data_IF_177277960527
#
_entry.id   IF_177277960527
#
_cell.length_a   1.000
_cell.length_b   1.000
_cell.length_c   1.000
_cell.angle_alpha   90.00
_cell.angle_beta   90.00
_cell.angle_gamma   90.00
#
_symmetry.space_group_name_H-M   'P 1'
#
loop_
_entity.id
_entity.type
_entity.pdbx_description
1 polymer ?
#
# COMPACT_ATOMS: atom_id res chain seq x y z
N UNK A 1 -24.81 4.65 18.64
CA UNK A 1 -23.20 4.52 18.68
C UNK A 1 -23.31 2.54 18.33
N UNK A 2 -24.13 2.44 17.46
CA UNK A 2 -23.81 1.22 17.03
C UNK A 2 -23.08 0.76 15.81
N UNK A 3 -22.73 2.02 15.15
CA UNK A 3 -21.94 1.47 13.97
C UNK A 3 -20.48 1.07 13.47
N UNK A 4 -19.75 1.22 14.92
CA UNK A 4 -18.36 0.85 14.92
C UNK A 4 -18.39 -0.13 15.25
N UNK A 5 -19.43 -1.00 15.46
CA UNK A 5 -19.52 -2.28 16.00
C UNK A 5 -19.02 -3.57 14.64
N UNK A 6 -19.81 -3.22 13.81
CA UNK A 6 -19.95 -3.86 12.68
C UNK A 6 -18.77 -4.17 12.12
N UNK A 7 -17.78 -2.80 12.08
CA UNK A 7 -16.03 -3.20 11.44
C UNK A 7 -15.77 -3.24 12.40
N UNK A 8 -15.59 -3.49 13.92
CA UNK A 8 -14.45 -3.76 14.64
C UNK A 8 -14.87 -5.38 15.05
N UNK A 9 -16.37 -6.02 14.41
CA UNK A 9 -16.37 -7.56 14.93
C UNK A 9 -15.94 -7.86 13.19
N UNK A 10 -15.79 -7.41 12.39
CA UNK A 10 -15.66 -8.03 10.73
C UNK A 10 -14.63 -7.63 10.27
N UNK A 11 -13.88 -6.54 10.89
CA UNK A 11 -12.54 -6.27 10.07
C UNK A 11 -11.81 -7.50 9.36
N UNK A 12 -11.44 -8.42 10.12
CA UNK A 12 -10.32 -9.48 9.74
C UNK A 12 -11.04 -10.23 8.26
N UNK A 13 -12.47 -10.29 8.31
CA UNK A 13 -13.33 -11.13 7.29
C UNK A 13 -12.78 -9.80 5.84
N UNK A 14 -13.68 -8.82 5.86
CA UNK A 14 -13.63 -7.63 4.47
C UNK A 14 -11.71 -7.42 4.23
N UNK A 15 -10.92 -7.69 5.30
CA UNK A 15 -9.71 -7.29 5.06
C UNK A 15 -8.69 -8.24 4.31
N UNK A 16 -9.43 -9.92 4.23
CA UNK A 16 -8.73 -11.05 4.25
C UNK A 16 -8.01 -11.22 2.37
N UNK A 17 -9.20 -10.62 1.96
CA UNK A 17 -9.01 -10.06 0.29
C UNK A 17 -7.95 -9.27 -0.25
N UNK A 18 -7.67 -8.46 0.67
CA UNK A 18 -7.01 -7.68 0.37
C UNK A 18 -5.01 -7.69 1.47
N UNK A 19 -5.39 -9.02 1.83
CA UNK A 19 -4.29 -9.23 2.81
C UNK A 19 -3.24 -9.96 2.16
N UNK A 20 -2.13 -9.89 1.91
CA UNK A 20 -0.85 -11.03 1.10
C UNK A 20 -1.55 -12.67 1.46
N UNK A 21 -0.92 -13.05 0.52
CA UNK A 21 -1.30 -15.03 0.36
C UNK A 21 -0.74 -15.15 1.58
N UNK A 22 0.79 -14.78 1.90
CA UNK A 22 1.60 -15.35 2.99
C UNK A 22 1.27 -14.93 4.34
N UNK A 23 0.27 -14.84 4.68
CA UNK A 23 -0.76 -14.27 6.03
C UNK A 23 -1.78 -14.78 5.84
N UNK A 24 -2.11 -15.39 7.07
CA UNK A 24 -3.83 -16.13 6.78
C UNK A 24 -4.57 -15.43 7.64
N UNK A 25 -4.51 -14.04 8.66
CA UNK A 25 -4.79 -13.71 9.25
C UNK A 25 -4.40 -12.19 9.40
N UNK A 26 -5.28 -11.17 9.54
CA UNK A 26 -4.90 -10.02 9.61
C UNK A 26 -3.80 -9.50 10.87
N UNK A 27 -3.70 -10.63 12.22
CA UNK A 27 -3.24 -10.28 13.16
C UNK A 27 -1.53 -10.61 13.20
N UNK A 28 -1.41 -11.96 11.88
CA UNK A 28 -0.04 -12.11 11.74
C UNK A 28 0.65 -11.58 10.55
N UNK A 29 -0.30 -10.14 10.18
CA UNK A 29 0.47 -9.30 8.72
C UNK A 29 1.39 -8.22 9.93
N UNK A 30 2.59 -7.57 9.24
CA UNK A 30 3.30 -6.23 9.65
C UNK A 30 2.00 -5.13 10.03
N UNK A 31 2.43 -4.53 11.04
CA UNK A 31 1.31 -3.21 10.93
C UNK A 31 1.21 -2.22 9.74
N UNK A 32 2.11 -1.96 8.76
CA UNK A 32 1.47 -1.25 7.71
C UNK A 32 0.66 -2.30 6.38
N UNK A 33 1.03 -3.54 6.97
CA UNK A 33 0.24 -4.34 5.52
C UNK A 33 -0.95 -4.78 6.23
N UNK A 34 -1.37 -4.18 7.42
CA UNK A 34 -3.05 -4.53 8.29
C UNK A 34 -3.72 -3.00 7.67
N UNK A 35 -2.69 -1.82 7.83
CA UNK A 35 -3.42 -0.84 7.94
C UNK A 35 -3.88 -0.54 6.09
N UNK A 36 -3.10 -1.25 5.27
CA UNK A 36 -3.04 -0.95 3.77
C UNK A 36 -4.90 -2.16 3.37
N UNK A 37 -4.38 -3.75 4.05
CA UNK A 37 -5.85 -3.95 3.56
C UNK A 37 -6.83 -3.60 4.30
N UNK A 38 -6.53 -3.34 5.41
CA UNK A 38 -8.28 -2.01 6.19
C UNK A 38 -8.75 -1.21 5.26
N UNK A 39 -7.95 -0.71 5.03
CA UNK A 39 -8.17 0.88 3.97
C UNK A 39 -8.52 0.07 2.28
N UNK A 40 -7.93 -0.89 1.85
CA UNK A 40 -8.28 -1.13 0.90
C UNK A 40 -9.77 -1.79 1.15
N UNK A 41 -10.23 -2.30 1.70
CA UNK A 41 -11.30 -3.16 1.69
C UNK A 41 -12.60 -2.15 2.44
N UNK A 42 -12.05 -1.00 3.18
CA UNK A 42 -13.51 0.09 3.40
C UNK A 42 -13.74 0.82 2.12
N UNK A 43 -12.44 1.12 1.34
CA UNK A 43 -12.67 1.83 -0.04
C UNK A 43 -13.54 0.78 -1.30
N UNK A 44 -13.34 -0.12 -0.81
CA UNK A 44 -13.57 -1.17 -1.95
C UNK A 44 -15.36 -1.33 -1.40
N UNK A 45 -15.38 -1.24 -0.27
CA UNK A 45 -17.17 -1.00 -0.11
C UNK A 45 -17.53 0.30 -0.28
N UNK A 46 -16.93 1.18 -0.17
CA UNK A 46 -17.45 2.39 -0.26
C UNK A 46 -17.55 2.75 -1.89
N UNK A 47 -16.85 1.84 -2.99
CA UNK A 47 -17.14 2.06 -4.50
C UNK A 47 -18.33 1.00 -4.79
N UNK A 48 -18.79 -0.12 -3.92
CA UNK A 48 -19.74 -0.59 -3.98
C UNK A 48 -21.07 0.33 -3.58
N UNK A 49 -20.93 1.35 -2.57
CA UNK A 49 -22.10 2.33 -1.95
C UNK A 49 -22.31 2.93 -2.76
N UNK A 50 -21.57 3.75 -3.18
CA UNK A 50 -21.54 4.72 -3.90
C UNK A 50 -22.00 4.23 -5.42
N UNK A 51 -22.26 3.32 -6.06
CA UNK A 51 -22.91 2.98 -6.65
C UNK A 51 -24.13 2.95 -6.83
N UNK A 52 -24.65 2.98 -5.48
CA UNK A 52 -26.00 3.06 -4.63
C UNK A 52 -26.14 4.60 -4.69
N UNK A 53 -25.29 5.41 -4.44
CA UNK A 53 -25.83 6.99 -3.35
C UNK A 53 -25.36 6.82 -2.72
N UNK A 54 -24.75 5.73 -1.89
CA UNK A 54 -24.50 5.90 -0.39
C UNK A 54 -22.76 6.19 -0.07
N UNK A 55 -22.48 6.13 1.08
CA UNK A 55 -21.31 6.15 1.33
C UNK A 55 -20.90 5.13 3.07
N UNK A 56 -19.85 4.84 2.95
CA UNK A 56 -19.31 4.34 4.19
C UNK A 56 -19.65 4.64 5.96
N UNK A 57 -19.92 6.35 6.04
CA UNK A 57 -20.46 7.02 6.58
C UNK A 57 -21.96 6.90 6.47
N UNK A 58 -22.60 6.77 5.81
CA UNK A 58 -24.42 6.58 5.79
C UNK A 58 -24.37 5.41 6.53
N UNK A 59 -23.86 4.24 5.91
CA UNK A 59 -23.95 2.75 6.53
C UNK A 59 -23.29 2.17 8.08
N UNK A 60 -22.54 3.65 8.32
CA UNK A 60 -21.85 2.99 9.61
C UNK A 60 -20.32 2.51 9.16
N UNK A 61 -20.18 2.10 8.28
CA UNK A 61 -18.92 2.24 8.46
C UNK A 61 -17.56 3.44 8.44
N UNK A 62 -16.52 2.85 9.08
CA UNK A 62 -15.20 4.05 8.97
C UNK A 62 -15.34 4.38 7.37
N UNK A 63 -15.15 5.86 7.41
CA UNK A 63 -14.50 6.85 6.35
C UNK A 63 -13.75 6.20 5.50
N UNK A 64 -13.94 5.86 4.14
CA UNK A 64 -13.30 5.26 2.85
C UNK A 64 -11.97 6.26 3.05
N UNK A 65 -10.78 6.77 2.39
CA UNK A 65 -9.95 7.60 2.31
C UNK A 65 -10.97 8.45 1.06
N UNK A 66 -10.41 9.83 1.20
CA UNK A 66 -11.10 10.66 0.15
C UNK A 66 -10.54 9.86 -0.93
N UNK A 67 -10.74 10.05 -1.81
CA UNK A 67 -10.43 9.77 -3.00
C UNK A 67 -10.19 11.44 -3.64
N UNK A 68 -8.48 10.94 -3.99
CA UNK A 68 -7.78 12.00 -4.88
C UNK A 68 -8.72 12.00 -6.58
N UNK A 69 -9.26 12.81 -7.16
CA UNK A 69 -8.95 12.75 -8.76
C UNK A 69 -7.79 12.25 -9.17
N UNK A 70 -7.80 10.67 -9.04
CA UNK A 70 -6.96 10.14 -9.69
C UNK A 70 -8.35 10.54 -11.23
N UNK A 71 -7.78 10.48 -12.41
CA UNK A 71 -8.41 10.61 -13.67
C UNK A 71 -8.90 9.69 -13.94
N UNK A 72 -10.08 9.14 -14.60
CA UNK A 72 -11.11 8.10 -14.87
C UNK A 72 -10.08 7.21 -15.44
N UNK A 73 -9.33 7.85 -16.35
CA UNK A 73 -8.73 6.76 -17.20
C UNK A 73 -7.40 6.06 -16.56
N UNK A 74 -7.02 6.64 -15.39
CA UNK A 74 -6.06 5.61 -14.22
C UNK A 74 -6.54 4.48 -13.30
N UNK A 75 -7.60 4.99 -13.15
CA UNK A 75 -8.42 3.79 -12.73
C UNK A 75 -8.91 2.99 -13.29
N UNK A 76 -9.44 3.30 -14.62
CA UNK A 76 -9.72 2.29 -15.26
C UNK A 76 -8.56 1.43 -16.27
N UNK A 77 -7.23 2.01 -16.24
CA UNK A 77 -6.32 1.10 -16.80
C UNK A 77 -5.87 0.10 -15.75
N UNK A 78 -6.11 0.67 -14.18
CA UNK A 78 -5.50 -0.12 -13.63
C UNK A 78 -6.45 -1.13 -12.59
N UNK A 79 -7.90 -0.49 -13.17
CA UNK A 79 -8.65 -2.05 -12.61
C UNK A 79 -8.68 -3.17 -13.11
N UNK A 80 -8.79 -3.71 -14.01
CA UNK A 80 -8.75 -5.40 -14.65
C UNK A 80 -7.19 -5.83 -14.15
N UNK A 81 -5.69 -4.67 -14.34
CA UNK A 81 -4.50 -5.14 -13.38
C UNK A 81 -4.59 -5.89 -12.06
N UNK A 82 -5.62 -5.21 -11.43
CA UNK A 82 -5.60 -5.32 -9.59
C UNK A 82 -5.08 -6.55 -9.66
N UNK A 83 -5.61 -7.68 -9.80
CA UNK A 83 -5.66 -9.19 -9.41
C UNK A 83 -4.08 -9.40 -9.71
N UNK A 84 -3.63 -9.10 -10.96
CA UNK A 84 -2.32 -9.21 -11.27
C UNK A 84 -1.35 -8.68 -10.38
N UNK A 85 -1.50 -7.60 -10.38
CA UNK A 85 -0.56 -6.79 -9.33
C UNK A 85 -0.41 -7.25 -8.04
N UNK A 86 -1.52 -7.79 -7.61
CA UNK A 86 -1.89 -8.72 -6.07
C UNK A 86 -0.78 -9.96 -6.06
N UNK A 87 -1.02 -10.75 -7.40
CA UNK A 87 -0.67 -11.89 -7.07
C UNK A 87 0.97 -11.91 -7.42
N UNK A 88 1.62 -11.26 -8.19
CA UNK A 88 2.68 -10.39 -8.64
C UNK A 88 3.58 -9.69 -7.41
N UNK A 89 3.02 -8.93 -6.27
CA UNK A 89 3.59 -8.34 -4.96
C UNK A 89 3.55 -9.69 -3.84
N UNK A 90 2.80 -10.34 -3.99
CA UNK A 90 2.69 -11.59 -3.30
C UNK A 90 3.55 -12.21 -3.34
N UNK A 91 4.25 -12.55 -4.52
CA UNK A 91 5.15 -13.49 -5.35
C UNK A 91 6.46 -12.64 -5.37
N UNK A 92 6.53 -11.61 -5.27
CA UNK A 92 7.62 -10.90 -5.29
C UNK A 92 8.15 -10.86 -3.63
N UNK A 93 7.13 -10.67 -2.84
CA UNK A 93 7.12 -10.73 -0.95
C UNK A 93 8.07 -12.51 -0.42
N UNK A 94 7.20 -13.36 -1.23
CA UNK A 94 8.17 -14.73 -0.50
C UNK A 94 9.64 -14.76 -1.03
N UNK A 95 10.10 -13.91 -2.13
CA UNK A 95 11.40 -13.95 -2.40
C UNK A 95 12.26 -12.94 -1.97
N UNK A 96 11.64 -11.99 -1.19
CA UNK A 96 12.72 -11.26 -0.52
C UNK A 96 13.30 -11.77 0.52
N UNK A 97 14.74 -11.01 0.65
CA UNK A 97 15.68 -11.51 1.75
C UNK A 97 15.23 -10.34 2.98
N UNK A 98 15.36 -10.72 4.28
CA UNK A 98 15.21 -10.32 5.30
C UNK A 98 15.16 -9.10 5.72
N UNK A 99 16.55 -8.45 4.73
CA UNK A 99 17.03 -6.98 4.47
C UNK A 99 16.22 -6.08 3.65
N UNK A 100 15.58 -6.86 2.41
CA UNK A 100 14.13 -6.35 1.66
C UNK A 100 13.29 -6.50 1.99
N UNK A 101 13.22 -7.20 3.25
CA UNK A 101 11.53 -6.86 4.00
C UNK A 101 11.20 -5.69 4.65
N UNK A 102 12.80 -6.12 5.55
CA UNK A 102 12.83 -4.54 6.08
C UNK A 102 12.57 -2.95 5.30
N UNK A 103 13.21 -3.03 4.08
CA UNK A 103 13.43 -1.72 3.39
C UNK A 103 11.59 -1.68 2.93
N UNK A 104 11.02 -2.45 2.64
CA UNK A 104 9.81 -2.21 1.88
C UNK A 104 8.83 -1.20 3.33
N UNK A 105 9.02 -2.78 4.11
CA UNK A 105 8.53 -2.04 5.56
C UNK A 105 8.36 -0.49 6.00
N UNK A 106 9.79 -0.16 5.94
CA UNK A 106 10.50 1.14 6.97
C UNK A 106 9.70 2.15 5.31
N UNK A 107 9.79 1.72 4.45
CA UNK A 107 9.36 2.63 3.46
C UNK A 107 7.46 2.46 3.20
N UNK A 108 6.79 1.41 3.78
CA UNK A 108 5.37 1.27 3.54
C UNK A 108 4.73 2.19 5.10
N UNK A 109 5.90 1.90 6.55
CA UNK A 109 5.19 2.83 7.25
C UNK A 109 5.32 3.93 7.13
N UNK A 110 6.21 4.43 6.62
CA UNK A 110 6.68 6.04 6.36
C UNK A 110 6.14 6.34 5.30
N UNK A 111 6.00 5.79 4.46
CA UNK A 111 4.05 6.39 3.77
C UNK A 111 2.68 6.53 4.59
N UNK A 112 2.50 5.62 5.32
CA UNK A 112 1.09 5.55 6.30
C UNK A 112 1.15 6.49 7.40
N UNK A 113 2.72 6.88 7.79
CA UNK A 113 2.47 8.03 8.91
C UNK A 113 1.95 9.06 8.81
N UNK A 114 1.06 9.67 9.50
CA UNK A 114 0.40 11.02 9.05
C UNK A 114 1.66 12.11 9.44
N UNK A 115 2.23 12.52 8.38
CA UNK A 115 3.14 13.59 8.28
C UNK A 115 2.69 14.72 7.44
N UNK A 116 2.72 16.22 7.81
CA UNK A 116 2.55 17.13 7.30
C UNK A 116 3.45 17.38 5.79
N UNK A 117 4.34 16.53 5.40
CA UNK A 117 4.57 16.54 4.17
C UNK A 117 4.44 15.72 3.32
N UNK A 118 4.09 16.33 2.24
CA UNK A 118 3.03 16.02 1.06
C UNK A 118 3.74 15.38 -0.19
N UNK A 119 5.08 15.38 0.14
CA UNK A 119 6.23 14.61 -0.75
C UNK A 119 7.07 13.27 0.20
N UNK A 120 7.31 12.31 -0.15
CA UNK A 120 8.23 11.55 0.59
C UNK A 120 9.43 10.44 -0.26
N UNK A 121 10.90 11.44 -0.07
CA UNK A 121 11.33 10.74 -0.91
C UNK A 121 12.08 10.19 -0.54
N UNK A 122 12.66 8.67 -0.79
CA UNK A 122 13.17 7.75 -0.27
C UNK A 122 14.32 7.28 -1.55
N UNK A 123 15.54 6.80 -1.13
CA UNK A 123 16.97 6.91 -1.57
C UNK A 123 17.02 5.39 -1.06
N UNK A 124 17.22 4.17 -2.09
CA UNK A 124 17.50 2.77 -1.68
C UNK A 124 18.65 2.41 -2.67
N UNK A 125 19.52 2.60 -1.66
CA UNK A 125 21.39 2.13 -1.75
C UNK A 125 21.42 0.46 -1.27
N UNK A 126 22.80 -0.03 -2.76
CA UNK A 126 22.58 -1.32 -2.21
C UNK A 126 23.33 -2.17 -3.63
N UNK A 127 24.68 -2.86 -3.36
CA UNK A 127 25.23 -3.42 -4.58
C UNK A 127 24.25 -3.84 -5.64
N UNK A 128 25.28 -3.60 -6.84
CA UNK A 128 24.72 -4.51 -8.55
C UNK A 128 24.42 -6.22 -8.14
N UNK A 129 23.34 -6.60 -8.64
CA UNK A 129 23.07 -7.73 -8.63
C UNK A 129 21.81 -8.48 -6.76
N UNK A 130 22.12 -7.21 -5.61
CA UNK A 130 21.20 -7.35 -5.00
C UNK A 130 19.62 -7.15 -5.18
N UNK A 131 19.26 -7.11 -6.33
CA UNK A 131 17.47 -7.41 -6.46
C UNK A 131 16.73 -6.04 -6.24
N UNK A 132 17.28 -4.71 -6.14
CA UNK A 132 16.72 -3.18 -5.86
C UNK A 132 15.59 -2.96 -6.89
N UNK A 133 15.62 -3.36 -8.08
CA UNK A 133 14.53 -3.61 -8.71
C UNK A 133 13.51 -3.87 -8.48
N UNK A 134 13.36 -5.15 -8.23
CA UNK A 134 12.98 -6.38 -7.47
C UNK A 134 12.34 -5.53 -6.33
N UNK A 135 12.83 -4.58 -5.42
CA UNK A 135 12.31 -4.79 -4.18
C UNK A 135 11.37 -3.71 -4.40
N UNK A 136 11.83 -2.39 -5.52
CA UNK A 136 11.15 -1.27 -6.26
C UNK A 136 9.95 -1.59 -6.95
N UNK A 137 9.93 -2.54 -7.40
CA UNK A 137 8.69 -3.19 -8.55
C UNK A 137 7.82 -3.79 -7.33
N UNK A 138 8.24 -4.46 -6.40
CA UNK A 138 7.49 -5.61 -5.30
C UNK A 138 6.56 -4.01 -4.22
N UNK A 139 7.08 -2.75 -4.10
CA UNK A 139 6.62 -1.88 -3.25
C UNK A 139 5.81 -1.52 -4.09
N UNK A 140 5.93 -0.94 -5.63
CA UNK A 140 4.85 -0.12 -6.67
C UNK A 140 3.69 -0.78 -6.39
N UNK A 141 4.18 -2.52 -6.45
CA UNK A 141 2.82 -3.25 -6.91
C UNK A 141 1.90 -3.26 -5.68
N UNK A 142 2.58 -2.89 -4.41
CA UNK A 142 1.55 -2.94 -3.15
C UNK A 142 0.91 -1.97 -3.43
N UNK A 143 1.39 -0.35 -3.38
CA UNK A 143 0.96 0.60 -3.53
C UNK A 143 -0.40 0.89 -4.38
N UNK A 144 -0.17 0.23 -6.14
CA UNK A 144 -1.39 0.37 -6.78
C UNK A 144 -1.85 -0.62 -6.73
N UNK A 145 -1.99 -1.44 -5.69
CA UNK A 145 -3.09 -2.44 -5.38
C UNK A 145 -4.05 -1.91 -4.21
N UNK A 146 -3.32 -0.73 -3.69
CA UNK A 146 -4.03 -0.06 -2.62
C UNK A 146 -4.91 1.41 -2.42
N UNK A 147 -5.18 1.52 -4.03
CA UNK A 147 -5.27 2.91 -4.32
C UNK A 147 -6.84 3.19 -3.99
N UNK A 148 -7.04 4.24 -3.38
CA UNK A 148 -6.17 5.74 -3.74
C UNK A 148 -5.60 6.22 -2.18
N UNK A 149 -4.11 5.82 -2.34
CA UNK A 149 -3.27 6.42 -1.25
C UNK A 149 -2.88 7.39 -1.76
N UNK A 150 -3.57 8.41 -2.87
CA UNK A 150 -3.33 9.46 -3.78
C UNK A 150 -2.86 11.10 -2.92
N UNK A 151 -3.71 10.78 -1.39
CA UNK A 151 -3.38 11.87 -1.10
C UNK A 151 -1.16 12.29 -0.70
N UNK A 152 -0.95 11.37 -1.57
CA UNK A 152 0.83 11.18 -1.29
C UNK A 152 1.37 11.01 -2.90
N UNK A 153 -0.25 10.51 -3.95
CA UNK A 153 0.62 10.36 -5.08
C UNK A 153 0.15 10.96 -6.47
N UNK A 154 0.64 12.60 -6.15
CA UNK A 154 0.27 12.77 -7.76
C UNK A 154 1.91 12.13 -8.10
N UNK A 155 1.66 12.46 -9.49
CA UNK A 155 2.66 11.94 -10.42
C UNK A 155 3.90 12.86 -10.12
N UNK A 156 4.87 12.70 -9.42
CA UNK A 156 5.96 13.10 -8.82
C UNK A 156 5.76 13.44 -7.14
N UNK A 157 5.04 12.46 -6.32
CA UNK A 157 5.08 12.84 -5.18
C UNK A 157 5.53 11.98 -4.06
N UNK A 158 5.59 10.60 -4.21
CA UNK A 158 6.33 9.83 -3.49
C UNK A 158 7.44 9.57 -5.03
N UNK A 159 8.68 9.74 -4.83
CA UNK A 159 10.05 9.12 -6.25
C UNK A 159 10.66 8.52 -5.29
N UNK A 160 10.80 7.14 -6.16
CA UNK A 160 11.91 6.48 -5.38
C UNK A 160 12.65 6.07 -6.58
N UNK A 161 13.82 7.01 -6.06
CA UNK A 161 15.21 7.49 -6.70
C UNK A 161 16.44 5.87 -6.27
N UNK A 162 17.03 5.26 -7.37
CA UNK A 162 17.59 4.29 -7.13
C UNK A 162 18.84 4.79 -7.95
N UNK A 163 19.93 4.83 -7.04
CA UNK A 163 21.43 5.52 -7.03
C UNK A 163 22.21 4.53 -6.97
N UNK A 164 23.20 4.96 -8.21
CA UNK A 164 24.39 3.49 -8.16
C UNK A 164 25.37 4.70 -8.04
N UNK A 165 25.67 4.18 -6.73
CA UNK A 165 27.13 5.57 -5.86
C UNK A 165 28.02 4.40 -5.73
N UNK A 166 29.55 4.61 -5.52
CA UNK A 166 30.36 3.76 -5.05
C UNK A 166 30.49 3.39 -3.55
N UNK A 167 31.07 2.26 -3.07
CA UNK A 167 29.55 1.80 -1.50
C UNK A 167 30.91 2.39 -0.23
N UNK A 168 30.56 2.64 0.49
CA UNK A 168 31.06 3.13 1.47
C UNK A 168 30.17 2.48 3.01
N UNK A 169 29.91 0.76 2.85
CA UNK A 169 29.78 0.40 4.29
C UNK A 169 28.39 0.56 5.13
N UNK A 170 27.42 0.43 4.26
CA UNK A 170 25.82 0.25 4.41
C UNK A 170 24.76 0.44 3.40
N UNK A 171 23.62 -0.63 3.71
CA UNK A 171 22.16 0.17 2.64
C UNK A 171 21.50 0.62 4.03
N UNK A 172 20.99 1.87 3.71
CA UNK A 172 20.44 2.67 4.57
C UNK A 172 19.65 3.36 3.68
N UNK A 173 18.44 3.15 4.15
CA UNK A 173 16.78 4.17 3.68
C UNK A 173 17.65 5.47 4.50
N UNK A 174 18.06 6.50 3.73
CA UNK A 174 18.00 7.75 4.50
C UNK A 174 16.48 8.68 3.87
N UNK A 175 15.45 9.19 4.81
CA UNK A 175 14.92 9.93 3.89
C UNK A 175 15.49 11.25 3.64
N UNK A 176 15.06 12.01 2.51
CA UNK A 176 15.71 13.25 1.88
C UNK A 176 15.52 14.49 2.31
#
# INVERSE_FOLDING_TARGET
MQHIRLWQTHTSAFARNFLPLQYDSLQDAPTATRTLAEQSALDAIDRVLFSFGLSNAQVGLPAATPRSALTQGDRDFFAPQQHRLRTASAHARTMFTPQQHHIREAILQSILAPTVQTSKLYLIQGRAGRGKTFVVQGIVNALEMSSPLHRYWQPGSVQLAVAKLPWHGSTRVIPA
#
